data_IF_241832478797
#
_entry.id   IF_241832478797
#
_cell.length_a   1.000
_cell.length_b   1.000
_cell.length_c   1.000
_cell.angle_alpha   90.00
_cell.angle_beta   90.00
_cell.angle_gamma   90.00
#
_symmetry.space_group_name_H-M   'P 1'
#
loop_
_entity.id
_entity.type
_entity.pdbx_description
1 polymer ?
#
# COMPACT_ATOMS: atom_id res chain seq x y z
N UNK A 1 10.10 12.14 -0.07
CA UNK A 1 10.48 11.76 -1.81
C UNK A 1 10.41 10.31 -1.98
N UNK A 2 8.96 10.28 -2.58
CA UNK A 2 8.82 8.86 -3.00
C UNK A 2 8.79 8.47 -4.60
N UNK A 3 8.51 7.42 -5.18
CA UNK A 3 8.63 7.23 -6.68
C UNK A 3 7.12 7.10 -6.90
N UNK A 4 6.95 8.28 -7.32
CA UNK A 4 5.29 8.54 -8.30
C UNK A 4 4.89 7.05 -9.17
N UNK A 5 4.05 6.31 -9.08
CA UNK A 5 3.51 5.02 -9.81
C UNK A 5 2.31 5.28 -9.77
N UNK A 6 1.56 5.26 -11.03
CA UNK A 6 0.33 4.87 -11.35
C UNK A 6 -0.12 6.20 -12.45
N UNK A 7 -0.14 7.71 -12.68
CA UNK A 7 -0.25 8.50 -13.27
C UNK A 7 -0.03 8.30 -14.64
N UNK A 8 0.70 7.18 -15.32
CA UNK A 8 0.56 7.02 -16.49
C UNK A 8 0.99 5.71 -17.77
N UNK A 9 0.53 4.73 -16.56
CA UNK A 9 1.10 3.59 -16.58
C UNK A 9 -0.27 2.69 -15.91
N UNK A 10 -0.89 1.49 -16.83
CA UNK A 10 -1.72 1.16 -16.25
C UNK A 10 -1.16 0.00 -15.08
N UNK A 11 -1.66 0.30 -13.73
CA UNK A 11 -1.08 -0.84 -13.07
C UNK A 11 -1.60 -1.89 -13.22
N UNK A 12 -1.35 -3.02 -12.92
CA UNK A 12 -1.79 -4.90 -12.60
C UNK A 12 -1.82 -4.73 -11.11
N UNK A 13 -3.29 -5.32 -10.65
CA UNK A 13 -3.23 -5.90 -9.61
C UNK A 13 -3.38 -7.17 -9.56
N UNK A 14 -2.73 -7.77 -9.05
CA UNK A 14 -3.55 -9.73 -8.85
C UNK A 14 -3.30 -9.31 -7.21
N UNK A 15 -4.78 -10.73 -6.54
CA UNK A 15 -5.00 -10.51 -4.95
C UNK A 15 -4.77 -11.92 -5.32
N UNK A 16 -4.43 -12.40 -3.96
CA UNK A 16 -4.17 -13.52 -3.31
C UNK A 16 -4.70 -13.96 -1.83
N UNK A 17 -6.08 -14.69 -1.92
CA UNK A 17 -6.22 -14.56 -0.42
C UNK A 17 -6.27 -15.86 0.38
N UNK A 18 -5.31 -15.76 1.34
CA UNK A 18 -5.40 -17.34 2.32
C UNK A 18 -6.72 -16.58 3.32
N UNK A 19 -6.56 -17.93 4.07
CA UNK A 19 -7.66 -18.24 5.20
C UNK A 19 -7.11 -17.32 6.34
N UNK A 20 -6.21 -16.85 6.56
CA UNK A 20 -5.88 -15.30 7.39
C UNK A 20 -5.37 -14.10 6.84
N UNK A 21 -5.19 -14.21 5.66
CA UNK A 21 -3.74 -13.21 5.07
C UNK A 21 -4.62 -12.77 3.71
N UNK A 22 -4.45 -11.91 3.14
CA UNK A 22 -4.33 -11.33 2.03
C UNK A 22 -2.96 -10.99 1.24
N UNK A 23 -2.60 -11.20 -0.35
CA UNK A 23 -1.36 -11.06 -0.79
C UNK A 23 -1.78 -10.27 -1.78
N UNK A 24 -0.97 -8.85 -2.20
CA UNK A 24 -1.01 -8.08 -3.69
C UNK A 24 0.19 -8.41 -3.97
N UNK A 25 0.17 -8.25 -5.17
CA UNK A 25 0.95 -7.41 -6.53
C UNK A 25 0.55 -6.49 -7.33
N UNK A 26 1.23 -5.08 -7.32
CA UNK A 26 1.29 -4.38 -7.97
C UNK A 26 1.92 -4.32 -8.87
N UNK A 27 2.01 -4.49 -10.14
CA UNK A 27 2.66 -4.78 -11.45
C UNK A 27 2.63 -3.57 -12.44
N UNK A 28 3.62 -2.88 -12.95
CA UNK A 28 3.77 -2.53 -14.31
C UNK A 28 5.06 -2.97 -15.30
N UNK A 29 5.21 -2.51 -16.15
CA UNK A 29 6.34 -3.03 -16.89
C UNK A 29 7.73 -2.50 -16.00
N UNK A 30 7.61 -1.56 -15.30
CA UNK A 30 8.93 -1.01 -15.02
C UNK A 30 9.34 -1.52 -13.20
N UNK A 31 8.34 -1.86 -12.93
CA UNK A 31 8.06 -1.99 -11.05
C UNK A 31 7.04 -3.02 -10.85
N UNK A 32 7.81 -4.25 -9.69
CA UNK A 32 6.73 -5.17 -9.18
C UNK A 32 6.87 -5.00 -7.82
N UNK A 33 5.92 -4.54 -7.22
CA UNK A 33 5.94 -4.32 -5.27
C UNK A 33 4.49 -5.71 -5.61
N UNK A 34 5.33 -6.75 -4.50
CA UNK A 34 4.71 -7.96 -3.94
C UNK A 34 4.62 -7.49 -2.18
N UNK A 35 3.19 -7.13 -1.49
CA UNK A 35 2.82 -6.72 -0.44
C UNK A 35 1.91 -8.38 0.45
N UNK A 36 2.25 -8.80 0.78
CA UNK A 36 2.24 -10.31 1.67
C UNK A 36 1.47 -10.14 3.13
N UNK A 37 0.71 -11.11 3.79
CA UNK A 37 0.33 -10.98 5.22
C UNK A 37 -0.50 -9.60 5.49
N UNK A 38 -1.59 -8.80 4.21
CA UNK A 38 -2.24 -8.17 4.96
C UNK A 38 -3.29 -8.92 5.66
N UNK A 39 -3.98 -7.99 6.45
CA UNK A 39 -5.04 -8.75 7.13
C UNK A 39 -6.40 -8.26 6.59
N UNK A 40 -7.28 -8.76 6.90
CA UNK A 40 -8.78 -8.17 6.11
C UNK A 40 -9.18 -6.81 7.16
N UNK A 41 -9.06 -7.10 8.20
CA UNK A 41 -8.90 -5.30 9.02
C UNK A 41 -8.13 -4.11 8.63
N UNK A 42 -7.01 -4.61 7.79
CA UNK A 42 -6.24 -3.70 7.13
C UNK A 42 -6.57 -3.06 6.08
N UNK A 43 -7.56 -3.74 5.59
CA UNK A 43 -8.50 -3.56 4.26
C UNK A 43 -9.61 -2.60 4.44
N UNK A 44 -10.41 -2.73 5.46
CA UNK A 44 -11.10 -1.73 6.14
C UNK A 44 -10.47 -0.45 6.50
N UNK A 45 -9.19 -0.31 7.24
CA UNK A 45 -8.53 1.01 7.66
C UNK A 45 -7.62 1.27 6.47
N UNK A 46 -7.93 0.88 5.53
CA UNK A 46 -7.78 1.82 4.14
C UNK A 46 -8.70 2.09 3.39
N UNK A 47 -10.07 1.86 3.47
CA UNK A 47 -11.27 2.91 3.54
C UNK A 47 -11.28 3.87 3.68
N UNK A 48 -10.38 4.40 5.08
CA UNK A 48 -10.21 5.46 5.91
C UNK A 48 -9.40 6.27 5.80
N UNK A 49 -8.04 5.85 4.87
CA UNK A 49 -6.92 6.03 4.95
C UNK A 49 -6.61 7.59 4.70
N UNK A 50 -7.33 8.57 4.49
CA UNK A 50 -7.07 10.26 4.54
C UNK A 50 -7.31 10.37 6.11
N UNK A 51 -6.88 9.60 6.95
CA UNK A 51 -6.98 9.69 8.28
C UNK A 51 -5.40 9.27 9.04
N UNK A 52 -5.14 8.68 8.28
CA UNK A 52 -3.66 8.62 8.94
C UNK A 52 -2.33 8.94 7.75
N UNK A 53 -2.47 10.33 8.51
CA UNK A 53 -1.63 11.66 7.82
C UNK A 53 -0.20 10.97 8.58
N UNK A 54 0.81 10.74 7.59
CA UNK A 54 2.72 10.63 8.09
C UNK A 54 3.21 11.95 8.95
N UNK A 55 3.04 13.54 8.20
CA UNK A 55 3.04 14.27 9.33
C UNK A 55 2.53 13.99 10.83
N UNK A 56 1.49 13.75 10.93
CA UNK A 56 1.24 13.60 12.28
C UNK A 56 1.08 12.13 13.00
N UNK A 57 2.74 11.89 12.77
CA UNK A 57 3.20 10.55 13.37
C UNK A 57 1.94 9.39 13.09
N UNK A 58 1.24 9.26 12.30
CA UNK A 58 -0.24 8.49 11.97
C UNK A 58 -0.01 7.76 10.65
N UNK A 59 0.60 6.31 10.90
CA UNK A 59 0.15 5.06 9.36
C UNK A 59 -0.24 3.89 9.50
N UNK A 60 -0.67 3.70 8.44
CA UNK A 60 -1.14 1.76 8.63
C UNK A 60 0.11 1.03 8.85
N UNK A 61 0.57 0.39 9.50
CA UNK A 61 1.29 -0.70 9.89
C UNK A 61 0.42 -1.98 9.06
N UNK A 62 0.33 -2.61 7.48
CA UNK A 62 0.16 -3.39 7.24
C UNK A 62 0.67 -4.06 5.93
N UNK A 63 0.95 -5.18 6.10
CA UNK A 63 1.30 -6.20 5.18
C UNK A 63 2.85 -6.35 5.36
N UNK A 64 3.66 -6.51 4.56
CA UNK A 64 5.19 -6.79 4.35
C UNK A 64 5.30 -7.44 2.60
N UNK A 65 6.40 -6.57 2.47
CA UNK A 65 7.40 -6.86 1.23
C UNK A 65 8.58 -7.07 1.96
N UNK A 66 9.31 -8.62 0.80
CA UNK A 66 10.71 -8.98 1.62
C UNK A 66 11.20 -9.42 3.02
N UNK A 67 11.71 -8.72 3.42
CA UNK A 67 11.77 -8.97 5.20
C UNK A 67 11.67 -7.71 5.78
N UNK A 68 11.38 -6.44 5.11
CA UNK A 68 10.53 -5.24 5.35
C UNK A 68 8.89 -5.33 6.28
N UNK A 69 9.00 -4.37 7.14
CA UNK A 69 7.05 -3.83 7.20
C UNK A 69 6.82 -2.84 6.30
N UNK A 70 5.32 -2.78 5.64
CA UNK A 70 4.93 -2.09 4.80
C UNK A 70 3.99 -0.59 5.63
N UNK A 71 4.07 0.41 5.65
CA UNK A 71 3.64 1.22 6.26
C UNK A 71 2.64 2.02 5.10
N UNK A 72 1.36 2.79 5.41
CA UNK A 72 0.43 3.27 4.15
C UNK A 72 -0.23 4.30 5.35
N UNK A 73 0.25 5.57 4.63
CA UNK A 73 -0.25 6.90 4.61
C UNK A 73 -0.57 7.32 4.05
N UNK A 74 -1.21 8.72 4.40
CA UNK A 74 -2.01 9.68 3.33
C UNK A 74 -1.20 11.01 3.47
N UNK A 75 -0.75 11.71 2.45
CA UNK A 75 -0.41 13.08 1.97
C UNK A 75 -0.85 14.00 1.02
N UNK A 76 -1.12 14.94 0.97
CA UNK A 76 -1.35 15.45 -0.19
C UNK A 76 -2.49 15.29 -1.76
N UNK A 77 -2.95 14.02 -0.83
CA UNK A 77 -4.40 13.55 -1.82
C UNK A 77 -3.22 12.63 -2.75
N UNK A 78 -2.26 12.09 -2.21
CA UNK A 78 -1.72 10.41 -2.40
C UNK A 78 -1.61 9.65 -1.43
N UNK A 79 -1.54 8.36 -1.38
CA UNK A 79 -1.30 7.27 -0.40
C UNK A 79 0.01 6.97 -0.90
N UNK A 80 1.11 7.37 0.40
CA UNK A 80 2.10 7.01 0.31
C UNK A 80 2.33 5.11 0.72
N UNK A 81 3.08 4.65 0.21
CA UNK A 81 3.68 3.15 0.69
C UNK A 81 5.24 3.50 1.32
N UNK A 82 5.46 3.17 2.47
CA UNK A 82 6.61 3.09 2.58
C UNK A 82 7.07 1.87 3.50
N UNK A 83 8.11 1.54 3.25
CA UNK A 83 8.87 -0.41 3.44
C UNK A 83 9.93 0.02 4.15
N UNK A 84 10.18 -0.25 5.05
CA UNK A 84 10.97 -0.34 5.67
C UNK A 84 11.16 -0.96 7.14
N UNK A 85 12.11 -0.46 8.17
CA UNK A 85 12.20 -0.87 10.03
C UNK A 85 10.89 -0.04 10.18
N UNK A 86 10.73 1.23 10.21
CA UNK A 86 9.52 1.85 10.36
C UNK A 86 9.13 2.82 9.68
N UNK A 87 8.01 3.93 10.11
CA UNK A 87 7.48 4.76 9.02
C UNK A 87 8.52 6.19 9.05
N UNK A 88 9.34 6.11 10.03
CA UNK A 88 10.21 7.26 9.92
C UNK A 88 11.87 7.09 9.01
N UNK A 89 11.77 5.68 9.09
CA UNK A 89 13.04 5.02 8.60
C UNK A 89 12.98 4.31 7.62
N UNK A 90 11.80 4.59 6.65
CA UNK A 90 11.94 3.80 5.65
C UNK A 90 13.37 3.78 4.51
N UNK A 91 13.38 2.64 3.60
CA UNK A 91 14.65 2.65 1.97
C UNK A 91 13.48 3.15 0.95
N UNK A 92 12.04 2.58 0.95
CA UNK A 92 11.81 3.32 0.03
C UNK A 92 10.12 3.48 0.07
N UNK A 93 10.00 4.62 -0.38
CA UNK A 93 8.78 5.08 -0.70
C UNK A 93 8.13 5.27 -1.82
N UNK A 94 6.56 4.38 -2.22
CA UNK A 94 5.72 4.41 -3.31
C UNK A 94 4.58 5.22 -3.34
N UNK A 95 4.37 6.35 -4.16
CA UNK A 95 3.18 7.02 -4.28
C UNK A 95 1.81 6.55 -5.17
N UNK A 96 0.96 6.08 -4.26
CA UNK A 96 0.30 5.76 -5.43
C UNK A 96 -1.35 6.69 -5.15
N UNK A 97 -2.40 6.63 -6.81
CA UNK A 97 -3.11 7.32 -6.87
C UNK A 97 -4.47 6.71 -5.47
N UNK A 98 -5.80 7.41 -5.35
CA UNK A 98 -6.63 7.07 -4.27
C UNK A 98 -7.20 5.55 -5.47
N UNK A 99 -7.09 6.37 -6.79
CA UNK A 99 -8.29 5.56 -7.28
C UNK A 99 -7.43 4.51 -7.16
N UNK A 100 -6.08 3.63 -7.56
CA UNK A 100 -5.69 2.80 -7.16
C UNK A 100 -5.92 2.07 -6.09
N UNK A 101 -5.52 2.78 -4.78
CA UNK A 101 -5.91 1.85 -3.89
C UNK A 101 -7.42 1.48 -3.66
N UNK A 102 -8.61 2.25 -4.00
CA UNK A 102 -9.98 1.76 -4.29
C UNK A 102 -9.84 1.00 -5.40
N UNK A 103 -9.13 0.73 -6.41
CA UNK A 103 -9.35 -0.80 -7.30
C UNK A 103 -8.73 -1.93 -6.01
N UNK A 104 -7.70 -1.36 -5.23
CA UNK A 104 -6.76 -2.63 -4.61
C UNK A 104 -8.02 -3.20 -3.67
N UNK A 105 -9.11 -2.19 -2.72
CA UNK A 105 -9.83 -2.63 -1.76
C UNK A 105 -10.87 -3.42 -2.26
N UNK A 106 -11.70 -3.00 -3.63
CA UNK A 106 -12.94 -3.28 -4.25
C UNK A 106 -11.91 -5.28 -4.75
N UNK A 107 -10.53 -5.67 -5.25
CA UNK A 107 -10.01 -6.44 -5.65
C UNK A 107 -10.15 -7.41 -4.10
N UNK A 108 -9.61 -6.98 -3.26
CA UNK A 108 -9.43 -7.67 -1.30
C UNK A 108 -10.98 -8.02 -1.34
N UNK A 109 -11.86 -7.46 -1.49
CA UNK A 109 -12.94 -7.71 -1.18
C UNK A 109 -14.09 -9.01 -1.89
N UNK A 110 -13.48 -8.80 -3.58
CA UNK A 110 -14.02 -9.63 -4.09
C UNK A 110 -13.90 -11.04 -3.85
#
# INVERSE_FOLDING_TARGET
MGIDIGKNNKMKISVYKSKSSISIKLGNDYLELNISELKFEDIEKFKNIEEYKWENRNSIKAGKTLDSDVFWSFQEGRVTILIGQDDECWEVGINISLELLSNIIKQCEN
#
